data_IF_582354537135
#
_entry.id   IF_582354537135
#
_cell.length_a   1.000
_cell.length_b   1.000
_cell.length_c   1.000
_cell.angle_alpha   90.00
_cell.angle_beta   90.00
_cell.angle_gamma   90.00
#
_symmetry.space_group_name_H-M   'P 1'
#
loop_
_entity.id
_entity.type
_entity.pdbx_description
1 polymer ?
#
# COMPACT_ATOMS: atom_id res chain seq x y z
N UNK A 1 8.96 -20.18 15.90
CA UNK A 1 7.49 -19.72 15.80
C UNK A 1 7.57 -18.29 14.92
N UNK A 2 6.66 -18.60 13.96
CA UNK A 2 6.74 -17.32 13.18
C UNK A 2 5.38 -15.77 13.78
N UNK A 3 6.05 -15.15 13.73
CA UNK A 3 4.77 -13.69 14.59
C UNK A 3 4.63 -12.65 13.15
N UNK A 4 4.03 -12.60 12.72
CA UNK A 4 3.40 -11.53 11.55
C UNK A 4 2.68 -10.51 12.39
N UNK A 5 3.26 -9.71 12.12
CA UNK A 5 2.65 -8.24 13.14
C UNK A 5 1.82 -7.27 11.84
N UNK A 6 0.67 -7.22 12.25
CA UNK A 6 -0.17 -6.27 11.43
C UNK A 6 0.19 -4.93 11.62
N UNK A 7 0.58 -4.41 10.15
CA UNK A 7 0.75 -3.20 9.68
C UNK A 7 -0.35 -1.73 10.58
N UNK A 8 -1.55 -2.55 9.96
CA UNK A 8 -2.42 -1.96 10.34
C UNK A 8 -2.65 -2.04 11.95
N UNK A 9 -2.17 -2.80 13.05
CA UNK A 9 -2.52 -2.56 14.28
C UNK A 9 -1.18 -1.56 15.02
N UNK A 10 -0.26 -1.42 13.85
CA UNK A 10 0.70 -0.81 14.28
C UNK A 10 0.64 0.78 13.76
N UNK A 11 0.21 1.12 13.05
CA UNK A 11 -0.08 2.11 12.14
C UNK A 11 -1.60 3.01 12.80
N UNK A 12 -2.38 2.27 13.38
CA UNK A 12 -3.33 3.08 14.29
C UNK A 12 -3.13 3.16 15.79
N UNK A 13 -2.03 2.44 16.03
CA UNK A 13 -1.17 2.95 17.96
C UNK A 13 -0.40 4.12 17.37
N UNK A 14 0.08 4.13 16.26
CA UNK A 14 0.99 5.80 15.82
C UNK A 14 -0.33 7.10 15.41
N UNK A 15 -0.93 6.13 14.75
CA UNK A 15 -1.89 8.02 14.22
C UNK A 15 -2.46 7.77 15.60
N UNK A 16 -3.16 7.03 16.85
CA UNK A 16 -3.72 7.20 18.27
C UNK A 16 -2.72 8.41 18.70
N UNK A 17 -1.60 7.94 18.77
CA UNK A 17 -0.64 8.88 19.48
C UNK A 17 -0.82 10.30 18.96
N UNK A 18 -0.43 10.10 17.39
CA UNK A 18 -0.06 11.75 16.87
C UNK A 18 -1.24 12.22 16.46
N UNK A 19 -2.81 11.83 16.73
CA UNK A 19 -3.99 12.52 17.04
C UNK A 19 -4.02 13.48 18.47
N UNK A 20 -3.59 12.60 19.77
CA UNK A 20 -4.15 12.79 21.04
C UNK A 20 -2.43 14.71 20.78
N UNK A 21 -1.46 14.11 20.18
CA UNK A 21 -0.31 14.95 20.07
C UNK A 21 -0.58 16.56 19.40
N UNK A 22 -1.74 15.99 18.59
CA UNK A 22 -2.04 17.13 17.57
C UNK A 22 -3.52 18.15 17.98
N UNK A 23 -3.93 17.13 18.89
CA UNK A 23 -4.97 18.27 19.75
C UNK A 23 -4.35 18.86 20.60
N UNK A 24 -3.43 18.33 21.44
CA UNK A 24 -3.00 19.38 22.77
C UNK A 24 -2.38 20.57 22.05
N UNK A 25 -1.81 20.50 20.89
CA UNK A 25 -1.20 21.67 20.13
C UNK A 25 -2.01 22.51 19.58
N UNK A 26 -3.02 21.88 18.94
CA UNK A 26 -3.83 22.43 17.87
C UNK A 26 -4.92 23.01 18.19
N UNK A 27 -5.74 22.10 19.43
CA UNK A 27 -7.31 22.16 19.71
C UNK A 27 -7.79 21.82 18.73
N UNK A 28 -9.43 23.09 18.40
CA UNK A 28 -10.05 22.39 17.58
C UNK A 28 -10.11 23.35 16.31
N UNK A 29 -8.57 23.88 15.79
CA UNK A 29 -8.31 24.35 15.03
C UNK A 29 -8.37 23.57 13.63
N UNK A 30 -9.04 24.06 12.39
CA UNK A 30 -9.00 22.74 11.52
C UNK A 30 -9.36 21.88 11.19
N UNK A 31 -10.32 21.34 12.40
CA UNK A 31 -10.82 20.35 12.97
C UNK A 31 -11.31 19.50 11.32
N UNK A 32 -12.30 19.30 10.27
CA UNK A 32 -11.97 19.30 8.86
C UNK A 32 -11.01 18.34 8.07
N UNK A 33 -10.27 19.37 8.04
CA UNK A 33 -8.55 18.91 7.84
C UNK A 33 -8.10 17.94 7.74
N UNK A 34 -8.02 18.36 9.27
CA UNK A 34 -7.35 17.41 10.37
C UNK A 34 -7.99 15.73 10.12
N UNK A 35 -9.37 15.88 10.26
CA UNK A 35 -10.23 14.48 10.00
C UNK A 35 -9.65 13.80 8.50
N UNK A 36 -10.02 14.76 7.49
CA UNK A 36 -9.47 14.38 6.37
C UNK A 36 -8.25 13.75 6.24
N UNK A 37 -6.97 14.36 7.04
CA UNK A 37 -6.02 13.37 6.85
C UNK A 37 -5.36 12.71 7.59
N UNK A 38 -6.13 12.28 8.98
CA UNK A 38 -6.58 10.87 9.66
C UNK A 38 -7.19 10.03 8.45
N UNK A 39 -8.00 10.51 8.67
CA UNK A 39 -8.46 8.95 7.63
C UNK A 39 -7.62 8.83 6.15
N UNK A 40 -6.45 9.86 5.26
CA UNK A 40 -5.85 9.60 4.68
C UNK A 40 -4.85 8.73 5.30
N UNK A 41 -4.27 8.69 7.04
CA UNK A 41 -3.29 7.50 7.36
C UNK A 41 -3.94 6.55 7.46
N UNK A 42 -4.79 6.60 8.01
CA UNK A 42 -5.66 5.21 8.11
C UNK A 42 -6.07 4.54 6.88
N UNK A 43 -6.54 5.09 5.49
CA UNK A 43 -6.36 4.57 4.49
C UNK A 43 -4.90 3.77 4.20
N UNK A 44 -4.33 4.79 3.66
CA UNK A 44 -2.30 4.10 3.84
C UNK A 44 -2.19 3.11 4.52
N UNK A 45 -2.31 3.12 6.03
CA UNK A 45 -1.82 2.00 6.45
C UNK A 45 -2.86 0.41 6.40
N UNK A 46 -4.07 0.46 5.58
CA UNK A 46 -4.70 -0.22 5.30
C UNK A 46 -4.31 -0.99 4.42
N UNK A 47 -3.62 0.03 3.00
CA UNK A 47 -3.57 -0.21 1.89
C UNK A 47 -1.94 -0.86 1.94
N UNK A 48 -1.15 -0.37 2.76
CA UNK A 48 0.45 -1.25 3.24
C UNK A 48 0.12 -2.50 3.44
N UNK A 49 -0.74 -2.55 4.58
CA UNK A 49 -1.19 -3.87 5.31
C UNK A 49 -1.71 -5.19 4.23
N UNK A 50 -2.59 -4.63 3.04
CA UNK A 50 -3.11 -5.14 2.12
C UNK A 50 -2.06 -5.90 1.17
N UNK A 51 -1.09 -4.81 0.84
CA UNK A 51 -0.29 -4.68 -0.32
C UNK A 51 0.87 -5.92 0.36
N UNK A 52 1.23 -5.26 1.39
CA UNK A 52 2.53 -5.89 2.18
C UNK A 52 2.04 -7.89 2.66
N UNK A 53 0.72 -7.64 3.06
CA UNK A 53 0.99 -9.05 4.11
C UNK A 53 0.90 -8.68 5.09
N UNK A 54 1.46 -7.87 5.41
CA UNK A 54 2.35 -7.56 6.90
C UNK A 54 3.28 -7.81 7.57
N UNK A 55 4.00 -7.61 8.37
CA UNK A 55 5.74 -7.18 9.03
C UNK A 55 5.54 -8.69 9.23
N UNK A 56 6.86 -9.83 8.71
CA UNK A 56 6.90 -11.15 8.89
C UNK A 56 8.69 -11.02 9.58
N UNK A 57 8.50 -11.29 10.99
CA UNK A 57 9.97 -11.49 11.73
C UNK A 57 9.28 -13.62 12.46
N UNK A 58 10.85 -13.96 12.24
CA UNK A 58 12.07 -13.14 10.91
C UNK A 58 11.44 -13.90 9.46
N UNK A 59 11.93 -13.09 8.64
CA UNK A 59 11.46 -12.78 7.39
C UNK A 59 11.41 -14.25 6.74
N UNK A 60 10.13 -14.31 5.50
CA UNK A 60 10.28 -15.89 5.35
C UNK A 60 11.42 -15.83 4.05
N UNK A 61 12.32 -17.15 4.08
CA UNK A 61 12.87 -17.77 2.67
C UNK A 61 11.53 -18.28 1.56
N UNK A 62 10.46 -18.01 1.45
CA UNK A 62 9.49 -18.62 1.70
C UNK A 62 8.42 -17.64 0.27
N UNK A 63 9.00 -17.29 -0.39
CA UNK A 63 8.18 -17.22 -1.86
C UNK A 63 9.44 -17.60 -3.13
N UNK A 64 9.95 -18.51 -2.74
CA UNK A 64 11.12 -18.90 -4.14
C UNK A 64 10.46 -18.42 -5.40
N UNK A 65 9.83 -17.12 -5.59
CA UNK A 65 9.16 -16.90 -7.04
C UNK A 65 8.89 -15.79 -7.12
N UNK A 66 8.80 -15.33 -5.47
CA UNK A 66 8.51 -13.41 -5.40
C UNK A 66 10.26 -13.35 -5.99
N UNK A 67 10.92 -12.70 -7.11
CA UNK A 67 11.79 -12.10 -6.88
C UNK A 67 11.61 -10.34 -6.81
N UNK A 68 12.33 -9.90 -6.02
CA UNK A 68 12.33 -8.51 -6.03
C UNK A 68 12.21 -7.80 -7.37
N UNK A 69 11.50 -7.22 -7.95
CA UNK A 69 11.64 -6.22 -9.32
C UNK A 69 10.87 -5.20 -9.32
N UNK A 70 12.11 -4.32 -9.72
CA UNK A 70 11.67 -2.66 -9.44
C UNK A 70 11.39 -2.80 -10.87
N UNK A 71 10.09 -3.32 -11.26
CA UNK A 71 9.77 -3.17 -13.02
C UNK A 71 8.36 -2.99 -12.77
N UNK A 72 8.11 -1.88 -12.66
CA UNK A 72 6.46 -0.85 -13.19
C UNK A 72 5.65 -1.58 -14.28
N UNK A 73 4.59 -2.09 -13.96
CA UNK A 73 3.83 -3.13 -14.37
C UNK A 73 4.26 -5.01 -14.87
N UNK A 74 5.12 -5.43 -14.42
CA UNK A 74 5.39 -6.44 -14.15
C UNK A 74 4.68 -7.45 -14.10
N UNK A 75 3.09 -6.62 -13.28
CA UNK A 75 1.84 -7.58 -13.39
C UNK A 75 1.58 -7.95 -14.65
N UNK A 76 1.86 -7.71 -15.46
CA UNK A 76 1.25 -7.49 -16.90
C UNK A 76 1.77 -8.52 -17.55
N UNK A 77 3.03 -8.82 -17.81
CA UNK A 77 3.94 -10.30 -17.73
C UNK A 77 3.58 -10.86 -16.81
N UNK A 78 3.52 -11.25 -15.58
CA UNK A 78 3.32 -11.88 -14.55
C UNK A 78 2.00 -12.76 -14.92
N UNK A 79 0.66 -11.66 -15.41
CA UNK A 79 -0.21 -12.10 -15.95
C UNK A 79 -0.34 -13.38 -16.76
N UNK A 80 0.51 -12.60 -18.36
CA UNK A 80 0.69 -13.17 -19.36
C UNK A 80 1.32 -14.90 -18.99
N UNK A 81 2.55 -14.73 -18.49
CA UNK A 81 3.14 -15.95 -17.75
C UNK A 81 1.85 -16.96 -16.81
N UNK A 82 1.51 -16.39 -16.59
CA UNK A 82 0.22 -17.26 -15.79
C UNK A 82 -0.88 -18.22 -16.87
N UNK A 83 -1.15 -16.49 -17.47
CA UNK A 83 -2.22 -17.03 -19.06
C UNK A 83 -1.16 -18.43 -19.81
N UNK A 84 -0.15 -18.48 -19.66
CA UNK A 84 0.56 -19.36 -20.77
C UNK A 84 1.06 -20.94 -19.85
N UNK A 85 1.20 -20.96 -18.65
CA UNK A 85 1.58 -21.52 -17.84
C UNK A 85 0.12 -22.61 -17.16
N UNK A 86 -1.25 -21.88 -16.72
CA UNK A 86 -2.01 -22.57 -16.28
C UNK A 86 -3.44 -22.10 -17.23
N UNK A 87 -3.13 -21.90 -18.56
CA UNK A 87 -4.27 -20.96 -18.72
C UNK A 87 -5.54 -19.85 -18.27
N UNK A 88 -6.98 -19.80 -19.33
CA UNK A 88 -7.63 -18.95 -18.47
C UNK A 88 -8.53 -19.71 -17.84
N UNK A 89 -7.99 -19.83 -16.36
CA UNK A 89 -8.86 -20.88 -15.03
C UNK A 89 -8.88 -19.92 -14.47
N UNK A 90 -9.36 -20.86 -13.02
CA UNK A 90 -9.55 -20.11 -11.74
C UNK A 90 -8.15 -19.23 -11.34
N UNK A 91 -7.11 -19.92 -11.54
CA UNK A 91 -5.92 -19.20 -10.89
C UNK A 91 -5.63 -17.90 -11.48
N UNK A 92 -6.41 -17.88 -13.30
CA UNK A 92 -5.60 -16.63 -13.90
C UNK A 92 -6.53 -15.74 -13.42
N UNK A 93 -7.96 -16.31 -12.76
CA UNK A 93 -9.05 -14.65 -13.03
C UNK A 93 -8.64 -14.06 -11.57
N UNK A 94 -8.57 -15.50 -10.67
CA UNK A 94 -7.95 -15.08 -9.27
C UNK A 94 -6.90 -13.68 -9.31
N UNK A 95 -5.67 -13.91 -9.81
CA UNK A 95 -4.48 -12.98 -9.77
C UNK A 95 -4.80 -12.03 -10.90
N UNK A 96 -5.97 -11.57 -11.79
CA UNK A 96 -6.13 -10.81 -12.71
C UNK A 96 -7.34 -9.67 -11.36
N UNK A 97 -8.27 -10.23 -10.67
CA UNK A 97 -8.66 -9.69 -10.06
C UNK A 97 -7.75 -8.88 -8.39
N UNK A 98 -7.16 -9.60 -8.15
CA UNK A 98 -6.31 -9.23 -7.15
C UNK A 98 -5.37 -8.06 -7.70
N UNK A 99 -4.72 -7.83 -8.88
CA UNK A 99 -3.96 -7.05 -9.49
C UNK A 99 -4.87 -6.02 -9.66
N UNK A 100 -6.28 -6.04 -10.36
CA UNK A 100 -7.30 -5.09 -10.56
C UNK A 100 -7.85 -4.58 -8.94
N UNK A 101 -7.99 -5.17 -8.11
CA UNK A 101 -8.82 -4.61 -6.59
C UNK A 101 -7.19 -3.83 -6.11
N UNK A 102 -5.86 -4.16 -6.00
CA UNK A 102 -5.02 -3.61 -6.00
C UNK A 102 -4.44 -1.94 -6.80
N UNK A 103 -4.84 -1.89 -7.94
CA UNK A 103 -4.94 -1.11 -8.80
C UNK A 103 -6.31 0.32 -8.36
N UNK A 104 -7.68 -1.02 -7.98
CA UNK A 104 -8.84 0.52 -7.28
C UNK A 104 -8.29 0.68 -5.79
N UNK A 105 -7.19 0.42 -5.41
CA UNK A 105 -6.95 0.78 -4.04
C UNK A 105 -5.88 1.97 -4.47
N UNK A 106 -5.89 2.64 -5.42
CA UNK A 106 -5.09 3.76 -5.74
C UNK A 106 -5.81 4.79 -5.92
N UNK A 107 -7.34 4.37 -6.36
CA UNK A 107 -8.83 5.46 -6.41
C UNK A 107 -8.76 6.42 -5.34
N UNK A 108 -8.97 5.90 -4.56
CA UNK A 108 -8.92 7.22 -3.18
C UNK A 108 -7.72 7.40 -2.64
N UNK A 109 -6.57 7.59 -3.08
CA UNK A 109 -5.65 8.02 -3.14
C UNK A 109 -5.13 9.47 -3.76
N UNK A 110 -6.01 9.21 -5.04
CA UNK A 110 -6.46 10.37 -6.01
C UNK A 110 -6.98 11.15 -5.33
N UNK A 111 -7.91 10.79 -5.19
CA UNK A 111 -8.99 11.93 -4.26
C UNK A 111 -8.43 12.92 -3.60
N UNK A 112 -7.92 12.13 -2.48
CA UNK A 112 -6.99 13.00 -1.66
C UNK A 112 -5.89 14.03 -2.35
N UNK A 113 -5.11 13.38 -2.91
CA UNK A 113 -4.14 14.13 -3.66
C UNK A 113 -4.92 15.63 -4.30
N UNK A 114 -5.99 15.13 -4.75
CA UNK A 114 -7.16 16.73 -4.95
C UNK A 114 -7.33 17.46 -3.66
N UNK A 115 -8.42 16.29 -3.21
CA UNK A 115 -9.14 17.30 -2.06
C UNK A 115 -8.43 18.02 -1.14
N UNK A 116 -6.78 17.35 -0.51
CA UNK A 116 -6.24 17.49 0.79
C UNK A 116 -5.27 18.28 -0.05
N UNK A 117 -4.40 17.85 -0.56
CA UNK A 117 -2.93 18.21 -1.36
C UNK A 117 -3.56 19.23 -2.23
N UNK A 118 -4.31 19.39 -2.72
CA UNK A 118 -4.22 20.85 -3.90
C UNK A 118 -4.05 20.44 -5.38
N UNK A 119 -3.27 19.23 -5.36
CA UNK A 119 -2.94 18.60 -6.52
C UNK A 119 -3.43 18.77 -7.62
N UNK A 120 -3.42 20.11 -8.66
CA UNK A 120 -3.89 19.88 -9.92
C UNK A 120 -3.40 19.58 -11.11
N UNK A 121 -2.33 19.06 -11.25
CA UNK A 121 -1.35 18.76 -12.42
C UNK A 121 -1.51 17.10 -12.40
N UNK A 122 -1.16 16.56 -13.68
CA UNK A 122 -1.49 15.19 -13.80
C UNK A 122 -0.35 14.59 -13.49
N UNK A 123 0.59 15.15 -14.02
CA UNK A 123 2.59 14.78 -13.50
C UNK A 123 2.86 14.84 -12.09
N UNK A 124 2.44 15.91 -11.67
CA UNK A 124 2.77 16.09 -10.44
C UNK A 124 1.73 14.64 -9.48
N UNK A 125 0.53 14.46 -9.67
CA UNK A 125 0.19 13.10 -9.21
C UNK A 125 0.87 11.74 -9.70
N UNK A 126 1.11 12.03 -10.58
CA UNK A 126 2.09 10.76 -11.14
C UNK A 126 3.14 10.28 -10.60
N UNK A 127 3.72 11.79 -10.51
CA UNK A 127 5.10 11.91 -9.62
C UNK A 127 5.04 11.05 -8.07
N UNK A 128 3.86 11.55 -7.50
CA UNK A 128 3.44 11.24 -6.04
C UNK A 128 3.09 9.49 -6.22
N UNK A 129 2.00 9.16 -7.41
CA UNK A 129 1.61 7.84 -6.98
C UNK A 129 3.23 7.30 -7.31
N UNK A 130 3.87 7.51 -7.96
CA UNK A 130 5.22 6.53 -8.87
C UNK A 130 6.06 6.57 -7.25
N UNK A 131 5.95 7.38 -6.74
CA UNK A 131 7.27 7.46 -5.10
C UNK A 131 6.36 6.53 -4.19
N UNK A 132 5.22 6.44 -4.20
CA UNK A 132 4.54 5.70 -3.16
C UNK A 132 4.49 4.22 -3.93
N UNK A 133 3.97 3.74 -4.79
CA UNK A 133 4.63 2.40 -5.17
C UNK A 133 6.03 1.87 -5.17
N UNK A 134 6.89 2.99 -5.60
CA UNK A 134 8.39 2.21 -5.12
C UNK A 134 8.76 2.05 -3.04
N UNK A 135 8.08 3.41 -2.35
CA UNK A 135 8.23 3.59 -1.62
C UNK A 135 7.38 1.95 -1.20
N UNK A 136 6.10 1.78 -1.05
CA UNK A 136 5.95 -0.01 -0.92
C UNK A 136 6.62 -1.25 -1.51
N UNK A 137 7.07 -1.33 -2.55
CA UNK A 137 8.15 -2.09 -2.90
C UNK A 137 9.26 -2.30 -2.01
N UNK A 138 10.15 -0.98 -1.84
CA UNK A 138 10.99 -1.11 -0.68
C UNK A 138 10.83 -1.61 0.60
N UNK A 139 9.86 -0.61 1.11
CA UNK A 139 9.22 -1.59 2.27
C UNK A 139 9.02 -3.45 2.20
N UNK A 140 8.29 -3.46 1.14
CA UNK A 140 8.41 -5.09 0.81
C UNK A 140 9.35 -5.44 1.04
N UNK A 141 10.59 -5.38 0.25
CA UNK A 141 11.75 -5.77 -0.05
C UNK A 141 13.00 -6.22 1.30
N UNK A 142 12.38 -5.16 2.39
CA UNK A 142 13.20 -5.29 3.64
C UNK A 142 11.98 -5.96 4.55
N UNK A 143 11.37 -5.89 4.61
CA UNK A 143 10.25 -6.69 5.69
C UNK A 143 9.44 -8.32 5.05
N UNK A 144 9.87 -8.60 4.16
CA UNK A 144 9.20 -9.30 3.17
C UNK A 144 10.65 -11.21 2.52
N UNK A 145 11.60 -9.88 2.25
CA UNK A 145 12.48 -10.78 1.45
C UNK A 145 13.85 -10.70 2.31
N UNK A 146 14.14 -9.72 3.38
CA UNK A 146 15.35 -9.81 3.60
C UNK A 146 15.48 -10.82 4.98
N UNK A 147 15.05 -11.94 4.59
CA UNK A 147 15.89 -13.17 5.70
C UNK A 147 15.77 -14.86 5.13
#
# INVERSE_FOLDING_TARGET
MRTIYSVTSLGILLLAIYILFDFFKNNTRNLISRIVFYTFIFYMCVVFQLTSGGISIPPSKGLVGANFQLIPFRFVFDLIDKAIAYGIGYRFITALKLYFFNFLMLMPFGLYLNLYFNVKSLSKAALIILTLVVGIEIFQAIFSEVG
#
